data_IF_491763145240
#
_entry.id   IF_491763145240
#
_cell.length_a   1.000
_cell.length_b   1.000
_cell.length_c   1.000
_cell.angle_alpha   90.00
_cell.angle_beta   90.00
_cell.angle_gamma   90.00
#
_symmetry.space_group_name_H-M   'P 1'
#
loop_
_entity.id
_entity.type
_entity.pdbx_description
1 polymer ?
#
# COMPACT_ATOMS: atom_id res chain seq x y z
N UNK A 1 -15.53 13.49 -30.92
CA UNK A 1 -14.70 13.23 -30.14
C UNK A 1 -15.78 12.53 -28.70
N UNK A 2 -14.95 11.34 -29.08
CA UNK A 2 -15.69 9.95 -27.94
C UNK A 2 -15.17 11.19 -26.68
N UNK A 3 -16.67 10.42 -26.12
CA UNK A 3 -16.43 10.22 -24.48
C UNK A 3 -15.16 9.28 -23.76
N UNK A 4 -14.33 9.93 -23.44
CA UNK A 4 -13.57 9.09 -22.51
C UNK A 4 -14.47 9.09 -21.31
N UNK A 5 -15.56 8.02 -21.11
CA UNK A 5 -16.01 7.49 -19.97
C UNK A 5 -15.02 7.67 -18.95
N UNK A 6 -15.46 8.29 -17.53
CA UNK A 6 -14.59 8.57 -16.70
C UNK A 6 -13.96 7.12 -16.07
N UNK A 7 -13.29 6.37 -16.18
CA UNK A 7 -12.93 5.30 -15.55
C UNK A 7 -13.11 5.04 -13.91
N UNK A 8 -12.53 6.22 -13.49
CA UNK A 8 -12.52 6.24 -11.85
C UNK A 8 -14.05 5.91 -11.27
N UNK A 9 -15.43 6.18 -12.20
CA UNK A 9 -16.62 5.89 -11.55
C UNK A 9 -17.08 4.73 -11.95
N UNK A 10 -16.67 4.27 -12.98
CA UNK A 10 -16.75 2.49 -13.11
C UNK A 10 -15.88 1.66 -12.03
N UNK A 11 -14.80 2.26 -11.92
CA UNK A 11 -14.32 1.04 -10.67
C UNK A 11 -14.50 1.47 -9.44
N UNK A 12 -15.85 2.15 -9.23
CA UNK A 12 -16.23 3.23 -7.70
C UNK A 12 -15.05 4.02 -6.75
N UNK A 13 -14.66 4.45 -7.73
CA UNK A 13 -13.35 5.38 -7.00
C UNK A 13 -13.96 6.95 -6.56
N UNK A 14 -13.70 7.01 -5.56
CA UNK A 14 -14.27 8.41 -4.52
C UNK A 14 -13.03 8.46 -3.73
N UNK A 15 -12.29 9.69 -3.48
CA UNK A 15 -11.52 10.11 -2.52
C UNK A 15 -12.39 10.30 -1.25
N UNK A 16 -11.98 9.75 -0.14
CA UNK A 16 -13.16 10.13 0.91
C UNK A 16 -12.50 9.99 2.38
N UNK A 17 -12.40 11.28 3.24
CA UNK A 17 -11.44 10.70 3.90
C UNK A 17 -12.57 9.76 5.18
N UNK A 18 -11.68 9.76 6.21
CA UNK A 18 -12.33 8.69 7.16
C UNK A 18 -13.22 9.13 7.86
N UNK A 19 -13.82 9.15 8.91
CA UNK A 19 -14.16 9.31 10.06
C UNK A 19 -13.36 9.30 11.26
N UNK A 20 -14.14 10.57 12.06
CA UNK A 20 -13.27 11.00 13.16
C UNK A 20 -13.23 9.73 14.25
N UNK A 21 -12.28 9.73 14.74
CA UNK A 21 -11.24 8.42 15.43
C UNK A 21 -11.57 6.78 14.56
N UNK A 22 -12.07 6.78 13.47
CA UNK A 22 -11.52 5.88 12.66
C UNK A 22 -10.55 4.50 12.84
N UNK A 23 -9.79 4.77 13.36
CA UNK A 23 -8.36 4.38 13.77
C UNK A 23 -8.81 3.46 15.25
N UNK A 24 -9.54 3.96 16.19
CA UNK A 24 -9.97 3.32 17.43
C UNK A 24 -11.10 1.86 17.09
N UNK A 25 -11.56 1.83 16.03
CA UNK A 25 -12.62 0.88 15.83
C UNK A 25 -11.31 -0.22 15.42
N UNK A 26 -9.88 -0.03 14.63
CA UNK A 26 -9.37 -0.65 13.98
C UNK A 26 -8.27 -2.42 14.54
N UNK A 27 -8.82 -3.70 14.73
CA UNK A 27 -8.19 -4.43 15.03
C UNK A 27 -6.49 -5.02 14.88
N UNK A 28 -6.14 -4.46 13.53
CA UNK A 28 -5.08 -4.50 13.78
C UNK A 28 -3.60 -2.93 14.10
N UNK A 29 -4.56 -1.80 14.32
CA UNK A 29 -3.53 -0.85 14.87
C UNK A 29 -3.62 -1.13 16.39
N UNK A 30 -2.21 -1.17 17.21
CA UNK A 30 -2.54 -0.44 18.03
C UNK A 30 -2.93 0.91 19.27
N UNK A 31 -3.55 0.33 20.11
CA UNK A 31 -4.87 1.65 20.53
C UNK A 31 -3.56 2.92 20.79
N UNK A 32 -4.18 3.85 20.63
CA UNK A 32 -3.84 5.23 20.11
C UNK A 32 -5.03 6.26 20.29
N UNK A 33 -3.94 7.57 21.11
CA UNK A 33 -5.21 8.61 21.37
C UNK A 33 -5.24 9.26 20.12
N UNK A 34 -4.24 9.28 19.23
CA UNK A 34 -4.25 10.27 18.06
C UNK A 34 -3.88 9.79 17.01
N UNK A 35 -4.74 10.23 15.52
CA UNK A 35 -4.24 9.32 14.53
C UNK A 35 -3.34 8.91 13.72
N UNK A 36 -3.16 7.96 13.23
CA UNK A 36 -1.82 7.26 13.50
C UNK A 36 -1.29 7.84 12.36
N UNK A 37 0.34 8.25 12.60
CA UNK A 37 0.83 8.69 11.29
C UNK A 37 0.78 7.18 10.01
N UNK A 38 1.72 7.45 8.76
CA UNK A 38 1.72 6.54 8.01
C UNK A 38 2.27 5.54 8.03
N UNK A 39 3.60 5.77 8.75
CA UNK A 39 4.39 5.04 8.98
C UNK A 39 3.98 4.22 10.37
N UNK A 40 3.52 4.56 11.60
CA UNK A 40 2.96 3.64 12.40
C UNK A 40 1.62 3.06 12.00
N UNK A 41 0.86 3.25 11.00
CA UNK A 41 -0.56 2.66 10.08
C UNK A 41 0.77 1.29 9.91
N UNK A 42 1.32 1.89 8.85
CA UNK A 42 2.37 0.71 7.98
C UNK A 42 3.20 -0.17 8.75
N UNK A 43 3.80 0.32 10.07
CA UNK A 43 4.29 -0.66 11.02
C UNK A 43 3.39 -1.83 11.63
N UNK A 44 2.34 -1.10 12.39
CA UNK A 44 1.53 -1.59 12.78
C UNK A 44 0.69 -2.77 12.03
N UNK A 45 0.07 -2.26 10.71
CA UNK A 45 -0.39 -3.52 9.60
C UNK A 45 1.04 -4.52 9.66
N UNK A 46 2.19 -3.95 9.28
CA UNK A 46 3.10 -4.99 9.57
C UNK A 46 3.39 -6.12 10.52
N UNK A 47 3.61 -5.50 11.61
CA UNK A 47 3.76 -6.56 12.57
C UNK A 47 1.83 -7.41 13.17
N UNK A 48 0.59 -6.85 12.90
CA UNK A 48 -0.47 -7.46 13.48
C UNK A 48 -1.20 -7.97 11.99
N UNK A 49 -0.86 -8.01 10.78
CA UNK A 49 -1.12 -8.58 9.50
C UNK A 49 -0.02 -9.09 8.70
N UNK A 50 1.50 -8.81 8.33
CA UNK A 50 2.22 -9.36 7.60
C UNK A 50 3.17 -10.39 8.08
N UNK A 51 3.42 -10.29 9.19
CA UNK A 51 5.02 -10.87 9.71
C UNK A 51 4.12 -11.98 10.44
N UNK A 52 2.56 -12.22 10.69
CA UNK A 52 2.01 -13.20 11.33
C UNK A 52 1.04 -14.36 10.22
N UNK A 53 0.99 -14.09 9.00
CA UNK A 53 0.68 -14.58 7.82
C UNK A 53 1.69 -15.60 7.09
N UNK A 54 1.06 -16.94 7.26
CA UNK A 54 2.02 -17.61 6.66
C UNK A 54 2.34 -17.08 5.03
N UNK A 55 0.93 -16.92 4.91
CA UNK A 55 0.94 -16.88 3.06
C UNK A 55 1.68 -15.38 2.28
N UNK A 56 1.58 -14.21 3.27
CA UNK A 56 2.62 -13.58 3.25
C UNK A 56 3.98 -13.58 3.54
N UNK A 57 4.39 -14.68 4.41
CA UNK A 57 5.52 -14.71 4.39
C UNK A 57 5.84 -15.46 3.56
N UNK A 58 5.42 -16.85 3.23
CA UNK A 58 5.67 -17.56 2.00
C UNK A 58 5.78 -16.50 0.73
N UNK A 59 4.78 -15.61 0.26
CA UNK A 59 4.84 -15.11 -0.76
C UNK A 59 6.07 -13.86 -0.46
N UNK A 60 6.82 -13.34 0.08
CA UNK A 60 7.87 -12.38 0.75
C UNK A 60 9.07 -13.36 0.62
N UNK A 61 9.07 -14.33 0.52
CA UNK A 61 10.49 -15.32 0.09
C UNK A 61 10.32 -15.69 -1.42
N UNK A 62 9.53 -15.06 -2.02
CA UNK A 62 10.07 -15.27 -3.66
C UNK A 62 10.61 -13.26 -4.22
N UNK A 63 10.52 -12.74 -3.09
CA UNK A 63 10.90 -11.64 -3.58
C UNK A 63 12.30 -11.03 -3.29
N UNK A 64 12.49 -10.31 -4.62
CA UNK A 64 14.06 -9.85 -4.53
C UNK A 64 14.17 -8.48 -3.43
N UNK A 65 14.90 -8.53 -3.06
CA UNK A 65 15.36 -7.07 -2.47
C UNK A 65 15.01 -5.92 -3.24
N UNK A 66 13.71 -5.10 -2.67
CA UNK A 66 13.42 -3.73 -2.79
C UNK A 66 13.75 -2.54 -1.76
N UNK A 67 13.69 -1.64 -2.13
CA UNK A 67 13.45 -0.32 -1.68
C UNK A 67 12.53 0.59 -2.50
N UNK A 68 11.04 0.74 -1.40
CA UNK A 68 9.77 1.75 -2.37
C UNK A 68 9.48 2.31 -0.85
N UNK A 69 9.83 3.88 -1.52
CA UNK A 69 9.23 4.81 -0.73
C UNK A 69 7.78 5.25 -0.78
N UNK A 70 7.20 5.07 -0.15
CA UNK A 70 5.84 6.17 -0.21
C UNK A 70 5.87 7.06 0.45
N UNK A 71 5.34 8.07 -0.07
CA UNK A 71 5.34 9.18 -0.08
C UNK A 71 3.80 9.57 -0.08
N UNK A 72 3.07 9.49 1.17
CA UNK A 72 1.90 10.11 1.72
C UNK A 72 1.42 11.17 1.93
N UNK A 73 0.36 12.23 1.41
CA UNK A 73 -0.11 13.24 1.53
C UNK A 73 -1.49 13.03 2.42
N UNK A 74 -1.03 13.36 3.68
CA UNK A 74 -2.22 14.02 4.49
C UNK A 74 -2.68 15.34 4.28
N UNK A 75 -4.17 15.35 4.31
CA UNK A 75 -5.17 16.42 4.11
C UNK A 75 -4.33 17.44 5.22
N UNK A 76 -4.40 17.00 6.04
CA UNK A 76 -4.29 17.99 7.94
C UNK A 76 -2.78 18.08 8.40
N UNK A 77 -2.01 17.58 7.51
CA UNK A 77 -0.36 17.49 7.88
C UNK A 77 0.21 17.27 7.05
N UNK A 78 1.53 17.37 6.99
CA UNK A 78 2.67 18.00 6.18
C UNK A 78 2.61 16.23 5.22
N UNK A 79 3.12 16.40 4.33
CA UNK A 79 3.69 15.09 3.51
C UNK A 79 4.45 13.85 4.37
N UNK A 80 4.39 12.78 4.45
CA UNK A 80 4.81 11.81 5.69
C UNK A 80 5.66 10.69 4.61
N UNK A 81 6.87 10.58 4.61
CA UNK A 81 7.56 10.04 3.92
C UNK A 81 7.74 8.29 4.65
N UNK A 82 7.33 7.08 4.62
CA UNK A 82 7.77 5.89 5.06
C UNK A 82 8.63 4.82 3.62
N UNK A 83 9.79 4.46 4.10
CA UNK A 83 10.31 3.38 3.35
C UNK A 83 10.08 2.58 4.03
N UNK A 84 10.06 1.04 3.02
CA UNK A 84 9.98 -0.30 2.86
C UNK A 84 10.86 -1.05 2.29
N UNK A 85 11.40 -1.69 2.59
CA UNK A 85 12.55 -2.30 2.13
C UNK A 85 11.42 -4.43 2.22
N UNK A 86 11.21 -4.43 0.68
CA UNK A 86 10.79 -6.16 0.82
C UNK A 86 12.05 -6.96 0.54
N UNK A 87 12.17 -7.42 1.48
CA UNK A 87 12.94 -8.87 1.44
C UNK A 87 14.33 -8.98 2.07
N UNK A 88 14.85 -8.48 3.34
CA UNK A 88 14.12 -8.38 4.32
C UNK A 88 12.83 -7.58 4.57
N UNK A 89 11.70 -7.68 5.20
CA UNK A 89 10.36 -6.77 5.48
C UNK A 89 11.17 -5.86 6.36
N UNK A 90 11.42 -4.66 6.07
CA UNK A 90 11.38 -3.55 6.96
C UNK A 90 10.80 -2.61 6.76
N UNK A 91 10.47 -1.54 7.73
CA UNK A 91 9.57 -0.16 7.41
C UNK A 91 10.27 0.67 8.59
N UNK A 92 10.45 1.78 7.90
CA UNK A 92 10.84 3.39 8.41
C UNK A 92 10.62 4.71 7.88
N UNK A 93 10.34 5.31 8.98
CA UNK A 93 9.88 6.83 8.64
C UNK A 93 11.29 7.31 7.81
N UNK A 94 10.67 8.02 7.01
CA UNK A 94 11.92 8.82 6.15
C UNK A 94 11.99 8.31 4.54
N UNK A 95 12.93 9.15 3.97
CA UNK A 95 13.35 9.31 2.76
C UNK A 95 15.13 8.29 2.83
N UNK A 96 14.94 6.84 2.00
CA UNK A 96 16.03 5.75 1.88
C UNK A 96 17.41 6.65 1.48
N UNK A 97 18.24 6.06 2.40
CA UNK A 97 19.74 6.80 1.91
C UNK A 97 20.49 6.54 0.32
N UNK A 98 19.72 5.31 -0.08
CA UNK A 98 19.70 5.20 -1.76
C UNK A 98 18.56 4.97 -2.55
N UNK A 99 19.31 5.28 -3.96
CA UNK A 99 17.86 5.57 -4.77
C UNK A 99 16.49 4.08 -4.60
N UNK A 100 15.82 4.64 -4.72
CA UNK A 100 14.58 3.77 -4.82
C UNK A 100 14.05 3.03 -5.88
N UNK A 101 13.88 1.83 -5.50
CA UNK A 101 13.59 1.20 -7.02
C UNK A 101 11.98 1.52 -7.72
N UNK A 102 11.21 1.55 -6.11
CA UNK A 102 10.15 2.64 -6.22
C UNK A 102 9.75 3.78 -5.68
N UNK A 103 9.31 4.86 -6.67
CA UNK A 103 8.47 5.71 -5.64
C UNK A 103 6.65 5.65 -5.78
N UNK A 104 5.88 5.45 -4.67
CA UNK A 104 4.70 5.61 -4.57
C UNK A 104 3.75 6.45 -4.19
N UNK A 105 2.99 7.73 -4.10
CA UNK A 105 2.67 8.67 -4.16
C UNK A 105 0.72 8.54 -3.82
N UNK A 106 1.03 8.55 -2.89
CA UNK A 106 -0.63 7.92 -2.07
C UNK A 106 -0.92 8.96 -1.41
N UNK A 107 -2.79 9.53 -1.22
CA UNK A 107 -3.31 10.26 -0.62
C UNK A 107 -3.80 9.28 1.06
N UNK A 108 -3.22 9.50 1.90
CA UNK A 108 -3.24 9.22 3.48
C UNK A 108 -4.91 7.97 3.80
N UNK A 109 -5.87 8.71 3.38
CA UNK A 109 -6.86 7.76 3.63
C UNK A 109 -7.43 6.86 2.94
N UNK A 110 -6.33 7.22 1.35
CA UNK A 110 -6.06 5.79 0.45
C UNK A 110 -5.47 4.56 1.10
N UNK A 111 -4.34 5.19 1.64
CA UNK A 111 -3.46 4.06 2.02
C UNK A 111 -4.47 3.38 3.01
N UNK A 112 -4.95 4.38 4.03
CA UNK A 112 -5.65 3.17 4.97
C UNK A 112 -6.71 2.55 4.89
N UNK A 113 -7.38 3.13 3.68
CA UNK A 113 -8.62 1.98 2.66
C UNK A 113 -8.05 0.83 2.21
N UNK A 114 -6.57 1.05 1.37
CA UNK A 114 -5.81 -0.27 1.13
C UNK A 114 -5.89 -1.32 2.06
N UNK A 115 -4.92 -0.47 3.49
CA UNK A 115 -4.91 -1.51 4.71
C UNK A 115 -5.48 -2.47 5.01
N UNK A 116 -6.74 -1.76 5.18
CA UNK A 116 -8.14 -1.99 5.55
C UNK A 116 -8.67 -3.02 4.92
N UNK A 117 -8.19 -3.04 3.60
CA UNK A 117 -8.71 -4.32 2.76
C UNK A 117 -10.49 -3.73 2.66
N UNK A 118 -10.66 -2.63 2.19
CA UNK A 118 -11.95 -2.07 1.97
C UNK A 118 -12.49 -2.98 0.67
N UNK A 119 -13.50 -2.98 0.37
CA UNK A 119 -14.63 -4.11 -0.62
C UNK A 119 -14.05 -3.46 -1.98
N UNK A 120 -13.30 -3.76 -2.53
CA UNK A 120 -13.04 -3.89 -4.22
C UNK A 120 -12.01 -2.71 -4.24
N UNK A 121 -11.18 -2.23 -2.83
CA UNK A 121 -10.32 -1.48 -3.25
C UNK A 121 -9.07 -2.11 -2.99
N UNK A 122 -8.12 -1.81 -3.05
CA UNK A 122 -7.01 -2.13 -3.44
C UNK A 122 -5.69 -1.01 -3.70
N UNK A 123 -4.37 -1.51 -3.75
CA UNK A 123 -3.65 0.11 -4.08
C UNK A 123 -3.26 0.66 -5.65
N UNK A 124 -4.23 -0.36 -6.45
CA UNK A 124 -4.26 0.42 -7.96
C UNK A 124 -5.60 0.95 -7.86
N UNK A 125 -6.46 0.74 -7.63
CA UNK A 125 -7.70 1.56 -7.34
C UNK A 125 -6.96 3.23 -7.18
N UNK A 126 -6.76 3.74 -6.28
CA UNK A 126 -6.28 5.20 -6.28
C UNK A 126 -5.34 5.60 -7.85
N UNK A 127 -4.69 4.54 -8.16
CA UNK A 127 -3.81 4.80 -9.21
C UNK A 127 -4.43 5.20 -10.89
N UNK A 128 -5.56 4.17 -10.61
CA UNK A 128 -6.85 4.11 -11.57
C UNK A 128 -7.50 5.47 -11.83
N UNK A 129 -8.18 5.57 -10.79
CA UNK A 129 -8.20 6.78 -10.23
C UNK A 129 -7.68 8.51 -10.65
N UNK A 130 -6.47 7.77 -10.64
CA UNK A 130 -5.68 9.35 -11.02
C UNK A 130 -5.31 10.04 -9.63
N UNK A 131 -5.42 9.43 -8.74
CA UNK A 131 -4.65 10.46 -7.42
C UNK A 131 -3.56 9.59 -6.77
N UNK A 132 -3.55 8.53 -7.60
CA UNK A 132 -2.20 8.35 -7.21
C UNK A 132 -0.89 7.71 -7.83
N UNK A 133 0.56 7.85 -8.22
CA UNK A 133 1.13 7.85 -8.78
C UNK A 133 2.21 6.98 -8.32
N UNK A 134 2.75 5.86 -9.68
CA UNK A 134 4.02 4.99 -9.34
C UNK A 134 5.11 5.73 -10.06
N UNK A 135 6.06 5.74 -9.76
CA UNK A 135 7.37 6.38 -10.11
C UNK A 135 8.63 4.93 -9.91
N UNK A 136 9.13 4.30 -11.41
CA UNK A 136 10.24 3.81 -10.72
C UNK A 136 9.80 2.31 -11.52
N UNK A 137 9.95 1.17 -11.04
CA UNK A 137 9.87 -0.10 -10.84
C UNK A 137 8.60 -0.61 -10.65
N UNK A 138 7.75 -0.70 -11.43
CA UNK A 138 6.01 -1.27 -11.18
C UNK A 138 5.95 -2.70 -10.89
N UNK A 139 7.19 -3.64 -11.26
CA UNK A 139 7.31 -5.09 -10.39
C UNK A 139 7.14 -5.03 -9.22
N UNK A 140 7.90 -4.07 -8.17
CA UNK A 140 8.27 -3.93 -7.18
C UNK A 140 6.77 -3.37 -6.51
N UNK A 141 6.15 -2.89 -7.17
CA UNK A 141 4.41 -2.33 -6.58
C UNK A 141 3.56 -3.61 -6.95
N UNK A 142 4.09 -4.62 -7.82
CA UNK A 142 2.78 -5.89 -7.97
C UNK A 142 3.81 -6.69 -6.70
N UNK A 143 4.95 -6.56 -6.12
CA UNK A 143 5.24 -7.66 -5.15
C UNK A 143 4.96 -6.88 -3.88
N UNK A 144 4.67 -5.49 -3.34
CA UNK A 144 3.98 -4.87 -2.56
C UNK A 144 2.44 -4.85 -2.42
N UNK A 145 1.30 -5.03 -4.01
CA UNK A 145 0.67 -5.55 -3.94
C UNK A 145 -0.16 -6.54 -3.28
N UNK A 146 0.62 -7.74 -4.03
CA UNK A 146 0.46 -9.06 -3.19
C UNK A 146 0.94 -9.61 -1.36
N UNK A 147 1.92 -8.62 -1.46
CA UNK A 147 2.31 -8.90 0.30
C UNK A 147 0.76 -7.94 0.73
N UNK A 148 0.50 -7.04 0.43
CA UNK A 148 -0.83 -6.32 0.69
C UNK A 148 -2.11 -7.10 0.97
N UNK A 149 -2.10 -7.53 -0.40
CA UNK A 149 -3.13 -8.68 -0.28
C UNK A 149 -3.87 -10.02 0.15
N UNK A 150 -2.04 -10.61 0.40
CA UNK A 150 -2.07 -11.60 1.06
C UNK A 150 -2.42 -11.47 2.78
N UNK A 151 -1.78 -10.40 3.00
CA UNK A 151 -2.00 -10.20 4.21
C UNK A 151 -3.17 -9.54 5.16
N UNK A 152 -4.09 -9.56 4.13
CA UNK A 152 -5.69 -9.49 4.04
C UNK A 152 -6.29 -10.56 3.68
N UNK A 153 -6.25 -11.59 3.54
CA UNK A 153 -5.91 -13.05 3.27
C UNK A 153 -7.04 -12.57 1.71
N UNK A 154 -6.70 -11.53 0.80
CA UNK A 154 -7.38 -12.00 -0.48
C UNK A 154 -6.71 -12.85 -1.26
N UNK A 155 -7.81 -13.67 -2.57
CA UNK A 155 -7.14 -14.81 -2.85
C UNK A 155 -5.96 -13.72 -3.54
N UNK A 156 -4.89 -15.18 -3.84
CA UNK A 156 -4.07 -14.76 -4.88
C UNK A 156 -4.57 -14.60 -6.57
N UNK A 157 -4.35 -13.43 -6.87
CA UNK A 157 -4.28 -13.26 -8.71
C UNK A 157 -3.35 -14.09 -9.30
N UNK A 158 -3.19 -14.82 -10.10
CA UNK A 158 -1.96 -15.61 -10.91
C UNK A 158 -1.40 -13.63 -12.03
N UNK A 159 -0.34 -13.99 -11.71
CA UNK A 159 0.27 -12.30 -12.58
C UNK A 159 0.56 -12.87 -14.04
N UNK A 160 0.17 -12.04 -15.06
CA UNK A 160 0.73 -12.26 -16.68
C UNK A 160 2.07 -12.68 -16.27
N UNK A 161 2.71 -13.58 -17.33
CA UNK A 161 4.03 -13.86 -17.42
C UNK A 161 5.24 -13.32 -17.87
N UNK A 162 4.83 -11.74 -18.11
CA UNK A 162 5.65 -10.43 -18.34
C UNK A 162 5.81 -9.91 -17.53
N UNK A 163 5.09 -9.84 -15.68
CA UNK A 163 5.15 -9.52 -14.86
C UNK A 163 5.34 -10.77 -13.75
N UNK A 164 6.70 -11.24 -13.57
CA UNK A 164 7.05 -12.47 -13.03
C UNK A 164 7.05 -11.51 -11.17
N UNK A 165 6.74 -12.69 -10.34
CA UNK A 165 6.93 -12.56 -8.62
C UNK A 165 8.63 -11.88 -8.43
N UNK A 166 9.18 -11.55 -7.98
CA UNK A 166 10.55 -11.49 -8.04
C UNK A 166 11.24 -10.85 -8.57
N UNK A 167 11.83 -12.00 -9.73
CA UNK A 167 13.35 -11.21 -10.39
C UNK A 167 12.82 -11.91 -11.73
N UNK A 168 12.54 -10.79 -12.69
CA UNK A 168 12.05 -11.33 -14.40
C UNK A 168 13.13 -12.42 -14.62
#
# INVERSE_FOLDING_TARGET
MSKIGKPALEIGYEYKELEENWWKSKDWLFPREEEPTAFEAMHDFMINKIVPNPKSVEIAGYFVPRIILLEVLHPKREPEFVRIMLSPTDIAPGVPDAESDLIIKIQYYDLMRVLDAEEGFDVMTPLWGGNAFLIGNVTAGLDLKDLLDAANNKPHIARPSIWPMGNP
#
